data_IF_481746331882
#
_entry.id   IF_481746331882
#
_cell.length_a   1.000
_cell.length_b   1.000
_cell.length_c   1.000
_cell.angle_alpha   90.00
_cell.angle_beta   90.00
_cell.angle_gamma   90.00
#
_symmetry.space_group_name_H-M   'P 1'
#
loop_
_entity.id
_entity.type
_entity.pdbx_description
1 polymer ?
#
# COMPACT_ATOMS: atom_id res chain seq x y z
N UNK A 1 68.82 6.41 -6.71
CA UNK A 1 67.75 5.35 -6.69
C UNK A 1 65.99 5.71 -6.82
N UNK A 2 65.45 5.44 -7.54
CA UNK A 2 64.17 6.12 -7.84
C UNK A 2 63.03 5.34 -7.76
N UNK A 3 62.14 5.95 -6.81
CA UNK A 3 61.14 5.25 -6.41
C UNK A 3 59.95 4.80 -7.63
N UNK A 4 59.03 3.49 -7.23
CA UNK A 4 58.58 2.68 -8.07
C UNK A 4 57.03 2.92 -7.75
N UNK A 5 55.97 4.01 -8.44
CA UNK A 5 54.63 3.99 -8.29
C UNK A 5 54.31 2.92 -8.57
N UNK A 6 53.26 2.73 -6.96
CA UNK A 6 52.60 1.36 -7.50
C UNK A 6 50.60 1.95 -7.75
N UNK A 7 50.57 1.67 -9.09
CA UNK A 7 49.03 1.87 -9.56
C UNK A 7 48.53 0.86 -8.97
N UNK A 8 47.24 0.87 -8.35
CA UNK A 8 46.20 0.08 -8.00
C UNK A 8 44.93 0.48 -9.10
N UNK A 9 44.66 -0.64 -9.70
CA UNK A 9 43.68 -0.05 -10.18
C UNK A 9 42.11 -0.72 -9.31
N UNK A 10 41.57 0.40 -9.24
CA UNK A 10 40.28 0.06 -8.56
C UNK A 10 38.97 -0.53 -10.01
N UNK A 11 38.70 -1.86 -9.63
CA UNK A 11 37.68 -2.32 -10.48
C UNK A 11 36.52 -1.86 -9.91
N UNK A 12 35.36 -1.27 -11.34
CA UNK A 12 34.01 -0.64 -10.91
C UNK A 12 33.09 -1.86 -9.99
N UNK A 13 32.76 -1.31 -9.17
CA UNK A 13 31.41 -2.61 -8.64
C UNK A 13 30.50 -3.21 -9.56
N UNK A 14 30.44 -4.24 -9.19
CA UNK A 14 29.29 -5.08 -9.95
C UNK A 14 28.10 -4.68 -9.44
N UNK A 15 27.58 -4.90 -10.23
CA UNK A 15 25.83 -4.21 -10.00
C UNK A 15 25.36 -5.72 -9.49
N UNK A 16 24.54 -5.48 -8.39
CA UNK A 16 23.73 -6.56 -7.57
C UNK A 16 22.73 -7.54 -8.30
N UNK A 17 22.83 -8.74 -8.64
CA UNK A 17 22.05 -9.31 -9.13
C UNK A 17 20.78 -10.24 -8.66
N UNK A 18 20.72 -9.91 -7.19
CA UNK A 18 19.78 -9.79 -6.85
C UNK A 18 18.67 -9.13 -6.28
N UNK A 19 17.86 -8.50 -7.78
CA UNK A 19 16.68 -8.09 -7.86
C UNK A 19 15.94 -6.97 -6.50
N UNK A 20 16.26 -5.92 -6.52
CA UNK A 20 15.72 -4.71 -5.94
C UNK A 20 14.11 -4.67 -6.69
N UNK A 21 13.56 -5.52 -5.88
CA UNK A 21 12.04 -5.22 -6.28
C UNK A 21 11.24 -3.67 -6.01
N UNK A 22 11.47 -3.44 -6.48
CA UNK A 22 10.79 -1.91 -5.87
C UNK A 22 9.13 -1.81 -5.49
N UNK A 23 8.86 -2.43 -4.51
CA UNK A 23 7.65 -2.38 -3.99
C UNK A 23 7.46 -1.01 -3.60
N UNK A 24 7.07 -0.58 -4.51
CA UNK A 24 6.46 1.15 -4.88
C UNK A 24 5.79 1.59 -3.56
N UNK A 25 5.75 1.96 -2.74
CA UNK A 25 5.88 2.44 -1.50
C UNK A 25 6.46 4.12 -1.61
N UNK A 26 5.33 4.81 -2.43
CA UNK A 26 5.85 6.11 -2.58
C UNK A 26 5.55 7.15 -0.97
N UNK A 27 6.65 7.65 -0.58
CA UNK A 27 6.78 8.02 0.63
C UNK A 27 5.57 8.88 0.85
N UNK A 28 4.54 8.61 1.60
CA UNK A 28 3.76 8.59 2.71
C UNK A 28 3.86 10.14 3.07
N UNK A 29 3.44 11.82 2.69
CA UNK A 29 3.56 12.79 3.07
C UNK A 29 2.45 12.87 3.50
N UNK A 30 2.19 13.20 5.22
CA UNK A 30 1.20 13.80 6.21
C UNK A 30 0.99 12.76 7.13
N UNK A 31 0.06 12.75 8.30
CA UNK A 31 -0.35 11.79 8.76
C UNK A 31 -0.77 10.43 8.30
N UNK A 32 0.01 9.39 8.72
CA UNK A 32 -0.53 7.73 8.33
C UNK A 32 -1.35 7.53 8.93
N UNK A 33 -2.19 6.61 8.63
CA UNK A 33 -3.08 5.85 9.46
C UNK A 33 -2.45 4.06 9.02
N UNK A 34 -2.87 3.96 10.49
CA UNK A 34 -2.17 2.09 10.57
C UNK A 34 -3.54 1.50 10.69
N UNK A 35 -3.86 0.05 10.09
CA UNK A 35 -4.99 -0.28 10.28
C UNK A 35 -4.16 -2.06 10.59
N UNK A 36 -4.52 -2.46 11.38
CA UNK A 36 -4.11 -3.85 11.84
C UNK A 36 -5.73 -4.87 11.33
N UNK A 37 -5.57 -5.47 10.87
CA UNK A 37 -6.82 -6.72 10.62
C UNK A 37 -6.71 -8.44 9.82
N UNK A 38 -7.69 -8.86 9.23
CA UNK A 38 -7.61 -9.85 8.67
C UNK A 38 -8.58 -9.86 7.58
N UNK A 39 -7.89 -10.77 6.45
CA UNK A 39 -9.28 -10.79 4.87
C UNK A 39 -9.91 -11.38 5.50
N UNK A 40 -10.95 -10.48 4.81
CA UNK A 40 -12.64 -11.14 4.92
C UNK A 40 -12.83 -11.55 4.08
N UNK A 41 -12.37 -11.83 2.83
CA UNK A 41 -12.29 -12.38 1.79
C UNK A 41 -11.23 -12.32 0.72
N UNK A 42 -11.14 -13.20 0.02
CA UNK A 42 -9.93 -13.08 -1.20
C UNK A 42 -10.10 -11.78 -1.69
N UNK A 43 -8.47 -11.26 -2.07
CA UNK A 43 -9.18 -10.21 -2.93
C UNK A 43 -8.90 -10.39 -4.20
N UNK A 44 -9.51 -9.05 -4.94
CA UNK A 44 -9.34 -8.74 -6.41
C UNK A 44 -9.10 -7.80 -6.99
N UNK A 45 -8.41 -7.93 -7.94
CA UNK A 45 -8.01 -6.93 -9.28
C UNK A 45 -9.40 -6.61 -9.75
N UNK A 46 -9.70 -5.13 -10.15
CA UNK A 46 -10.81 -4.82 -10.61
C UNK A 46 -10.03 -4.06 -11.16
N UNK A 47 -10.95 -3.14 -12.88
CA UNK A 47 -10.44 -2.04 -13.49
C UNK A 47 -11.17 -0.81 -12.89
N UNK A 48 -10.87 0.07 -12.80
CA UNK A 48 -11.30 1.32 -12.86
C UNK A 48 -11.15 2.63 -13.65
N UNK A 49 -11.86 3.33 -14.05
CA UNK A 49 -11.60 4.74 -14.53
C UNK A 49 -11.91 5.80 -13.63
N UNK A 50 -10.37 6.09 -13.31
CA UNK A 50 -10.47 7.76 -12.51
C UNK A 50 -11.66 8.51 -13.61
N UNK A 51 -11.85 9.56 -12.36
CA UNK A 51 -12.46 10.58 -12.78
C UNK A 51 -12.44 11.26 -14.13
N UNK A 52 -10.98 11.45 -13.67
CA UNK A 52 -10.88 12.13 -15.23
C UNK A 52 -10.72 11.17 -17.19
N UNK A 53 -11.27 10.23 -16.81
CA UNK A 53 -11.77 9.28 -17.83
C UNK A 53 -10.79 8.94 -18.68
N UNK A 54 -9.45 9.38 -18.62
CA UNK A 54 -8.10 9.06 -19.73
C UNK A 54 -7.94 7.68 -19.64
N UNK A 55 -7.52 7.36 -18.46
CA UNK A 55 -7.06 6.02 -17.97
C UNK A 55 -7.28 4.88 -17.34
N UNK A 56 -8.05 3.65 -18.01
CA UNK A 56 -8.15 2.37 -17.18
C UNK A 56 -6.87 2.34 -15.69
N UNK A 57 -7.58 2.50 -14.52
CA UNK A 57 -5.91 1.64 -13.43
C UNK A 57 -6.81 0.08 -12.77
N UNK A 58 -5.44 -0.73 -12.89
CA UNK A 58 -5.69 -1.93 -12.15
C UNK A 58 -6.49 -1.48 -10.08
N UNK A 59 -6.99 -1.85 -9.80
CA UNK A 59 -7.15 -1.35 -8.29
C UNK A 59 -7.05 -3.13 -7.53
N UNK A 60 -6.62 -3.07 -6.57
CA UNK A 60 -6.58 -3.93 -5.63
C UNK A 60 -7.74 -4.09 -4.39
N UNK A 61 -9.12 -4.46 -4.71
CA UNK A 61 -9.82 -4.43 -3.69
C UNK A 61 -9.85 -5.61 -2.33
N UNK A 62 -9.47 -4.97 -1.23
CA UNK A 62 -9.38 -5.74 -0.19
C UNK A 62 -10.65 -5.44 0.90
N UNK A 63 -11.48 -6.76 1.57
CA UNK A 63 -12.42 -6.64 2.68
C UNK A 63 -11.36 -6.98 3.67
N UNK A 64 -11.23 -6.23 4.90
CA UNK A 64 -10.45 -6.34 5.90
C UNK A 64 -11.44 -6.06 7.08
N UNK A 65 -11.66 -7.19 8.49
CA UNK A 65 -12.12 -7.26 9.42
C UNK A 65 -10.67 -6.47 10.08
N UNK A 66 -11.31 -5.09 11.31
CA UNK A 66 -10.29 -4.59 11.79
C UNK A 66 -10.14 -5.38 12.96
N UNK A 67 -8.65 -5.72 13.78
CA UNK A 67 -8.13 -6.03 14.96
C UNK A 67 -9.18 -5.84 16.38
N UNK A 68 -9.06 -4.54 15.92
CA UNK A 68 -10.05 -3.44 17.69
C UNK A 68 -10.89 -2.80 16.60
N UNK A 69 -12.16 -2.80 17.67
CA UNK A 69 -12.84 -1.69 17.52
C UNK A 69 -14.44 -1.99 16.81
N UNK A 70 -14.56 -3.39 16.08
CA UNK A 70 -16.18 -4.09 15.82
C UNK A 70 -16.23 -5.37 15.44
N UNK A 71 -16.84 -6.15 16.53
CA UNK A 71 -17.38 -7.92 16.05
C UNK A 71 -18.34 -7.60 14.80
N UNK A 72 -18.10 -8.21 13.61
CA UNK A 72 -19.11 -8.50 12.33
C UNK A 72 -18.58 -7.01 10.88
N UNK A 73 -17.68 -6.42 11.94
CA UNK A 73 -17.35 -5.00 10.23
C UNK A 73 -16.42 -5.37 9.72
N UNK A 74 -16.54 -4.90 8.06
CA UNK A 74 -15.91 -5.09 7.55
C UNK A 74 -15.43 -3.79 6.73
N UNK A 75 -14.10 -3.49 6.56
CA UNK A 75 -13.65 -2.26 5.68
C UNK A 75 -13.18 -2.40 4.43
N UNK A 76 -13.51 -1.57 3.87
CA UNK A 76 -12.87 -1.61 2.30
C UNK A 76 -11.64 -1.17 1.71
N UNK A 77 -10.96 -1.39 1.58
CA UNK A 77 -9.61 -0.59 1.30
C UNK A 77 -9.61 -1.14 -0.11
N UNK A 78 -8.85 -0.09 -0.94
CA UNK A 78 -8.66 -0.21 -2.31
C UNK A 78 -7.05 0.28 -2.55
N UNK A 79 -6.20 -0.33 -2.75
CA UNK A 79 -4.76 0.00 -3.80
C UNK A 79 -4.63 0.32 -5.28
N UNK A 80 -4.73 1.16 -5.85
CA UNK A 80 -4.37 1.51 -7.01
C UNK A 80 -2.88 1.00 -7.29
N UNK A 81 -3.17 0.50 -8.70
CA UNK A 81 -1.51 0.72 -9.49
C UNK A 81 -1.75 1.40 -11.21
N UNK A 82 -0.57 1.57 -11.39
CA UNK A 82 -0.36 1.91 -12.46
C UNK A 82 -0.87 0.79 -13.66
N UNK A 83 -0.90 1.89 -14.71
CA UNK A 83 -1.97 1.08 -15.88
C UNK A 83 -1.09 -0.29 -15.89
N UNK A 84 0.34 -0.08 -16.29
CA UNK A 84 0.82 -1.71 -16.82
C UNK A 84 1.67 -2.00 -15.36
N UNK A 85 0.77 -1.87 -14.34
CA UNK A 85 0.61 -2.84 -13.20
C UNK A 85 0.05 -3.94 -12.82
N UNK A 86 -1.29 -4.03 -13.80
CA UNK A 86 -1.91 -5.44 -13.43
C UNK A 86 -1.59 -6.54 -13.12
N UNK A 87 -0.30 -7.43 -13.21
CA UNK A 87 0.51 -8.40 -13.15
C UNK A 87 0.82 -7.93 -12.34
N UNK A 88 1.09 -7.00 -11.45
CA UNK A 88 1.38 -7.16 -9.93
C UNK A 88 0.55 -6.76 -8.64
N UNK A 89 -0.71 -6.29 -8.87
CA UNK A 89 -2.02 -6.09 -8.75
C UNK A 89 -2.67 -7.89 -8.49
N UNK A 90 -2.63 -8.60 -9.64
CA UNK A 90 -2.54 -10.23 -9.77
C UNK A 90 -1.79 -10.86 -8.66
N UNK A 91 -0.57 -10.70 -8.70
CA UNK A 91 0.25 -11.59 -8.31
C UNK A 91 -0.19 -11.47 -6.41
N UNK A 92 -0.28 -9.90 -5.86
CA UNK A 92 -0.66 -9.05 -4.75
C UNK A 92 -2.13 -10.01 -4.39
N UNK A 93 -3.43 -10.16 -5.10
CA UNK A 93 -4.43 -10.33 -5.14
C UNK A 93 -4.26 -12.07 -4.46
N UNK A 94 -3.44 -13.10 -5.58
CA UNK A 94 -3.47 -14.19 -5.08
C UNK A 94 -2.97 -14.61 -3.65
N UNK A 95 -2.37 -13.77 -2.99
CA UNK A 95 -1.48 -14.24 -1.64
C UNK A 95 -2.62 -13.62 -0.25
N UNK A 96 -3.25 -12.75 -0.58
CA UNK A 96 -4.06 -12.00 -0.05
C UNK A 96 -5.22 -12.79 0.12
N UNK A 97 -5.54 -14.12 0.59
CA UNK A 97 -6.55 -14.89 0.81
C UNK A 97 -7.44 -14.26 1.66
N UNK A 98 -8.99 -14.66 2.15
CA UNK A 98 -9.31 -14.91 3.68
C UNK A 98 -8.70 -15.33 4.40
N UNK A 99 -8.76 -14.13 6.30
CA UNK A 99 -8.02 -14.80 7.10
C UNK A 99 -6.63 -14.77 6.96
N UNK A 100 -6.33 -14.32 5.84
CA UNK A 100 -4.50 -13.74 5.72
C UNK A 100 -4.74 -12.42 7.01
N UNK A 101 -3.79 -12.11 8.00
CA UNK A 101 -3.53 -10.67 8.62
C UNK A 101 -2.81 -10.39 7.81
N UNK A 102 -3.47 -8.99 7.82
CA UNK A 102 -2.99 -7.86 7.07
C UNK A 102 -2.84 -6.78 8.01
N UNK A 103 -1.86 -5.69 7.66
CA UNK A 103 -1.64 -4.54 8.13
C UNK A 103 -1.59 -3.44 6.96
N UNK A 104 -2.84 -2.37 6.85
CA UNK A 104 -2.89 -1.43 5.85
C UNK A 104 -2.28 -0.26 6.26
N UNK A 105 -1.61 0.26 5.44
CA UNK A 105 -0.85 2.06 5.33
C UNK A 105 -1.72 2.92 4.56
N UNK A 106 -2.04 3.67 4.89
CA UNK A 106 -2.72 5.11 4.42
C UNK A 106 -2.80 6.35 5.07
N UNK A 107 -2.45 7.14 4.00
CA UNK A 107 -2.40 8.49 4.31
C UNK A 107 -4.02 9.01 4.57
N UNK A 108 -4.14 9.87 5.72
CA UNK A 108 -5.11 10.50 6.05
C UNK A 108 -5.76 11.27 4.86
N UNK A 109 -5.22 11.87 4.46
CA UNK A 109 -5.67 13.08 3.16
C UNK A 109 -6.53 12.49 2.19
N UNK A 110 -6.48 10.74 2.41
CA UNK A 110 -6.90 10.15 0.83
C UNK A 110 -8.12 9.46 1.35
N UNK A 111 -8.22 9.65 3.09
CA UNK A 111 -9.15 8.30 3.34
C UNK A 111 -10.36 8.83 3.59
N UNK A 112 -11.11 7.90 2.93
CA UNK A 112 -12.59 8.70 2.76
C UNK A 112 -13.87 7.32 3.90
N UNK A 113 -13.95 8.60 4.89
CA UNK A 113 -14.93 7.43 6.25
C UNK A 113 -16.03 8.60 6.42
N UNK A 114 -16.85 7.48 6.21
CA UNK A 114 -18.75 7.88 6.14
C UNK A 114 -19.19 7.28 7.42
N UNK A 115 -19.58 7.58 8.51
CA UNK A 115 -20.35 7.42 9.56
C UNK A 115 -21.91 7.53 9.39
N UNK A 116 -22.46 6.71 8.89
CA UNK A 116 -24.26 7.13 8.42
C UNK A 116 -24.95 7.40 9.86
N UNK A 117 -24.57 6.74 10.74
CA UNK A 117 -25.34 6.80 12.30
C UNK A 117 -24.48 7.41 13.60
N UNK A 118 -23.93 8.64 13.36
CA UNK A 118 -23.34 9.05 14.65
C UNK A 118 -24.06 9.24 16.22
N UNK A 119 -23.69 8.34 16.97
CA UNK A 119 -24.46 8.39 18.20
C UNK A 119 -24.78 9.97 18.84
N UNK A 120 -23.33 10.50 19.12
CA UNK A 120 -23.24 11.69 20.05
C UNK A 120 -21.98 12.51 18.89
N UNK A 121 -22.33 13.53 19.32
CA UNK A 121 -21.04 14.69 19.12
C UNK A 121 -21.17 15.74 19.85
N UNK A 122 -19.80 15.71 20.77
CA UNK A 122 -19.54 16.60 21.63
C UNK A 122 -18.91 17.80 21.18
N UNK A 123 -18.58 19.07 21.72
CA UNK A 123 -17.40 19.68 21.15
C UNK A 123 -16.25 19.44 21.81
N UNK A 124 -15.17 19.45 21.34
CA UNK A 124 -13.83 19.17 22.09
C UNK A 124 -13.09 20.85 22.31
N UNK A 125 -13.01 21.12 23.48
CA UNK A 125 -12.13 22.32 23.47
C UNK A 125 -10.84 22.12 23.04
N UNK A 126 -10.65 22.62 21.75
CA UNK A 126 -9.02 22.69 21.84
C UNK A 126 -8.21 23.26 22.29
N UNK A 127 -7.44 23.36 23.35
CA UNK A 127 -6.41 23.67 24.12
C UNK A 127 -5.60 24.27 23.63
#
# INVERSE_FOLDING_TARGET
>A
MTAAAVQTSAQPAEPDMFGEQPSGAQPHEGLIFELHGTMAAAAEVRVKMPRDGIHARPVLCMEVRPAHGGRGRTLHAEQVYPENGREAAEAKAAILKKGVPVTLLTSLKDMRTILPHVQAVELTSSN
#
